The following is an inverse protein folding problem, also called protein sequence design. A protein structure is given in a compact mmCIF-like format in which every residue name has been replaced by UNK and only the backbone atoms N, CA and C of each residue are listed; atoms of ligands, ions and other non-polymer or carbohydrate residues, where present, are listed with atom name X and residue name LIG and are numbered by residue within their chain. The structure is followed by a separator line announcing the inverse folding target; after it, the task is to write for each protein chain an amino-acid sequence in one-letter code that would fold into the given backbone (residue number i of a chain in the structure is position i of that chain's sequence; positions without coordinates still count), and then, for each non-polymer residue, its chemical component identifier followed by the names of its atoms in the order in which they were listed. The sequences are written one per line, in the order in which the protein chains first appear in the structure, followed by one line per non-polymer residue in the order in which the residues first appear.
data_IF_311405759949
#
_entry.id   IF_311405759949
#
_cell.length_a   1.000
_cell.length_b   1.000
_cell.length_c   1.000
_cell.angle_alpha   90.00
_cell.angle_beta   90.00
_cell.angle_gamma   90.00
#
_symmetry.space_group_name_H-M   'P 1'
#
loop_
_entity.id
_entity.type
_entity.pdbx_description
1 polymer ?
#
# COMPACT_ATOMS: atom_id res chain seq x y z
N UNK A 1 6.78 18.91 -21.23
CA UNK A 1 7.26 17.64 -21.27
C UNK A 1 7.21 16.96 -20.00
N UNK A 2 6.92 15.59 -19.55
CA UNK A 2 7.16 14.78 -18.25
C UNK A 2 8.77 13.99 -18.35
N UNK A 3 9.62 14.86 -18.11
CA UNK A 3 11.31 14.29 -17.83
C UNK A 3 10.92 13.24 -16.68
N UNK A 4 10.41 11.92 -16.80
CA UNK A 4 10.21 10.91 -16.08
C UNK A 4 11.50 10.17 -16.09
N UNK A 5 12.02 9.77 -14.79
CA UNK A 5 13.56 9.11 -15.06
C UNK A 5 12.79 7.37 -15.24
N UNK A 6 12.45 7.39 -16.46
CA UNK A 6 12.47 5.90 -16.47
C UNK A 6 13.81 4.66 -16.54
N UNK A 7 14.07 4.52 -15.31
CA UNK A 7 14.81 3.06 -15.51
C UNK A 7 14.80 2.38 -16.66
N UNK A 8 15.60 2.17 -17.57
CA UNK A 8 14.95 1.52 -18.66
C UNK A 8 14.99 -0.53 -18.13
N UNK A 9 13.58 -0.62 -17.95
CA UNK A 9 13.55 -1.83 -17.69
C UNK A 9 13.55 -2.67 -18.95
N UNK A 10 14.28 -3.75 -19.06
CA UNK A 10 14.84 -4.42 -19.93
C UNK A 10 13.35 -5.55 -19.94
N UNK A 11 13.26 -6.08 -21.14
CA UNK A 11 12.51 -7.64 -21.27
C UNK A 11 13.32 -8.69 -20.37
N UNK A 12 12.60 -9.75 -19.11
CA UNK A 12 13.55 -10.70 -18.72
C UNK A 12 13.41 -11.74 -19.42
N UNK A 13 14.54 -11.46 -20.86
CA UNK A 13 14.56 -12.75 -21.71
C UNK A 13 13.27 -13.41 -22.14
N UNK A 14 13.09 -15.08 -21.86
CA UNK A 14 12.11 -16.08 -21.84
C UNK A 14 11.35 -15.59 -21.07
N UNK A 15 11.62 -15.25 -19.81
CA UNK A 15 11.16 -15.80 -18.29
C UNK A 15 9.48 -14.85 -17.95
N UNK A 16 8.80 -15.78 -17.62
CA UNK A 16 7.07 -15.08 -17.49
C UNK A 16 6.64 -15.39 -16.19
N UNK A 17 6.15 -14.45 -15.88
CA UNK A 17 5.25 -14.52 -14.12
C UNK A 17 4.74 -16.11 -13.83
N UNK A 18 4.88 -16.61 -13.05
CA UNK A 18 4.58 -17.86 -12.44
C UNK A 18 2.92 -17.34 -12.51
N UNK A 19 2.81 -16.74 -11.98
CA UNK A 19 1.21 -16.37 -11.23
C UNK A 19 0.42 -15.98 -12.29
N UNK A 20 0.65 -15.28 -13.49
CA UNK A 20 -0.40 -15.07 -14.40
C UNK A 20 0.38 -15.41 -15.96
N UNK A 21 1.25 -15.96 -16.26
CA UNK A 21 1.94 -16.08 -17.54
C UNK A 21 2.25 -14.68 -18.50
N UNK A 22 2.20 -13.63 -17.67
CA UNK A 22 2.76 -12.19 -18.49
C UNK A 22 4.17 -11.94 -18.53
N UNK A 23 4.53 -11.79 -19.42
CA UNK A 23 5.76 -11.15 -19.40
C UNK A 23 6.69 -10.59 -18.21
N UNK A 24 7.43 -10.77 -17.76
CA UNK A 24 8.23 -10.06 -16.99
C UNK A 24 9.10 -9.09 -17.25
N UNK A 25 9.28 -7.81 -16.41
CA UNK A 25 10.41 -6.82 -17.08
C UNK A 25 11.69 -7.09 -15.73
N UNK A 26 13.23 -6.95 -15.94
CA UNK A 26 13.98 -6.74 -15.21
C UNK A 26 14.35 -5.25 -14.60
N UNK A 27 14.05 -5.14 -13.26
CA UNK A 27 14.59 -3.74 -13.17
C UNK A 27 16.24 -4.77 -12.09
N UNK A 28 16.89 -3.25 -12.87
CA UNK A 28 17.98 -3.60 -11.82
C UNK A 28 19.49 -3.02 -12.52
N UNK A 29 20.79 -3.32 -12.17
CA UNK A 29 21.11 -3.97 -10.83
C UNK A 29 20.90 -2.92 -9.41
N UNK A 30 20.40 -3.72 -8.25
CA UNK A 30 19.59 -3.49 -7.15
C UNK A 30 20.93 -3.61 -6.00
N UNK A 31 21.37 -3.19 -4.79
CA UNK A 31 21.82 -3.78 -3.99
C UNK A 31 20.34 -4.77 -2.96
N UNK A 32 21.30 -5.94 -2.92
CA UNK A 32 20.02 -6.76 -1.96
C UNK A 32 20.37 -7.60 -0.91
N UNK A 33 21.52 -6.73 -0.46
CA UNK A 33 22.35 -7.06 1.17
C UNK A 33 21.41 -6.01 2.00
N UNK A 34 21.86 -6.38 3.28
CA UNK A 34 20.69 -5.26 4.32
C UNK A 34 21.20 -3.95 4.02
N UNK A 35 20.10 -3.41 4.26
CA UNK A 35 20.18 -2.11 4.30
C UNK A 35 20.42 -1.18 5.23
N UNK A 36 20.23 -1.66 6.66
CA UNK A 36 20.41 -1.02 7.84
C UNK A 36 21.38 -1.67 8.51
N UNK A 37 22.28 -1.17 9.54
CA UNK A 37 23.00 -1.14 10.43
C UNK A 37 22.72 -1.53 11.76
N UNK A 38 21.91 -2.37 11.95
CA UNK A 38 21.13 -2.36 13.15
C UNK A 38 21.82 -2.31 14.99
N UNK A 39 22.89 -2.10 14.89
CA UNK A 39 23.97 -1.94 16.24
C UNK A 39 23.85 0.05 16.20
N UNK A 40 23.90 0.19 14.57
CA UNK A 40 23.84 1.86 15.03
C UNK A 40 22.67 2.44 14.88
N UNK A 41 21.81 1.60 14.59
CA UNK A 41 20.24 2.14 14.72
C UNK A 41 20.06 2.53 15.85
N UNK A 42 20.14 1.22 17.33
CA UNK A 42 20.22 0.72 18.59
C UNK A 42 21.09 2.20 19.07
N UNK A 43 22.11 2.04 19.34
CA UNK A 43 22.65 3.40 19.58
C UNK A 43 22.34 4.74 19.35
N UNK A 44 21.56 4.95 18.41
CA UNK A 44 21.06 6.32 17.67
C UNK A 44 19.41 6.38 18.69
N UNK A 45 18.87 4.94 18.79
CA UNK A 45 17.95 4.93 19.88
C UNK A 45 18.07 5.34 21.06
N UNK A 46 18.81 4.75 21.38
CA UNK A 46 19.25 5.26 22.90
C UNK A 46 19.96 6.67 23.28
N UNK A 47 20.63 6.87 22.22
CA UNK A 47 20.82 8.61 22.63
C UNK A 47 20.13 9.18 22.13
N UNK A 48 18.98 9.24 21.61
CA UNK A 48 17.91 10.31 21.37
C UNK A 48 17.07 9.93 22.54
N UNK A 49 16.26 9.06 23.16
CA UNK A 49 15.63 8.76 24.16
C UNK A 49 16.73 9.17 25.90
N UNK A 50 17.80 9.49 25.53
CA UNK A 50 18.67 9.92 26.87
C UNK A 50 18.77 11.81 26.54
N UNK A 51 19.03 11.70 25.42
CA UNK A 51 18.73 13.70 25.60
C UNK A 51 17.45 14.24 24.31
N UNK A 52 16.27 14.07 25.08
CA UNK A 52 15.21 14.27 24.22
C UNK A 52 14.74 15.76 23.74
N UNK A 53 15.34 16.49 24.92
CA UNK A 53 15.47 18.24 24.84
C UNK A 53 16.17 18.60 23.44
N UNK A 54 17.25 18.38 23.41
CA UNK A 54 18.49 18.66 22.40
C UNK A 54 17.74 18.35 21.12
N UNK A 55 16.76 17.60 20.69
CA UNK A 55 16.02 17.12 19.48
C UNK A 55 14.58 17.59 18.91
N UNK A 56 14.68 19.10 18.17
CA UNK A 56 13.82 19.61 17.70
C UNK A 56 12.93 18.23 17.07
N UNK A 57 13.44 17.18 16.02
CA UNK A 57 12.75 16.62 15.54
C UNK A 57 12.35 15.27 15.97
N UNK A 58 12.92 15.10 17.70
CA UNK A 58 12.44 13.46 18.50
C UNK A 58 11.65 12.79 18.22
N UNK A 59 10.58 13.37 18.22
CA UNK A 59 9.31 12.35 17.74
C UNK A 59 9.39 11.34 16.38
N UNK A 60 9.74 12.72 15.07
CA UNK A 60 10.22 12.12 13.54
C UNK A 60 11.21 10.79 13.95
N UNK A 61 12.57 11.23 14.83
CA UNK A 61 13.36 10.16 14.49
C UNK A 61 13.00 9.12 15.32
N UNK A 62 12.86 9.48 16.33
CA UNK A 62 12.24 8.08 17.03
C UNK A 62 11.14 7.11 17.01
N UNK A 63 10.55 7.96 16.29
CA UNK A 63 9.22 7.14 15.46
C UNK A 63 9.70 6.20 13.90
N UNK A 64 10.85 7.25 13.42
CA UNK A 64 10.89 6.14 12.13
C UNK A 64 11.97 5.27 12.34
N UNK A 65 12.94 5.57 13.66
CA UNK A 65 13.92 4.27 13.78
C UNK A 65 13.29 3.40 15.03
N UNK A 66 12.44 3.71 15.47
CA UNK A 66 11.17 2.46 16.15
C UNK A 66 10.79 1.46 14.88
N UNK A 67 10.21 1.80 13.76
CA UNK A 67 9.61 1.27 12.65
C UNK A 67 11.04 0.69 12.11
N UNK A 68 12.41 0.86 11.82
CA UNK A 68 13.35 0.83 11.63
C UNK A 68 13.76 -0.61 11.98
N UNK A 69 13.56 -0.53 13.54
CA UNK A 69 14.13 -1.48 14.26
C UNK A 69 13.42 -3.05 14.01
N UNK A 70 11.71 -2.51 14.01
CA UNK A 70 10.83 -3.84 14.10
C UNK A 70 10.75 -4.16 12.61
N UNK A 71 11.35 -3.44 11.65
CA UNK A 71 11.84 -3.89 10.33
C UNK A 71 12.64 -5.77 9.63
N UNK A 72 12.15 -6.45 8.77
CA UNK A 72 13.06 -7.29 8.69
C UNK A 72 13.92 -7.10 8.13
N UNK A 73 15.09 -7.43 8.45
CA UNK A 73 16.78 -6.82 8.01
C UNK A 73 16.83 -7.16 6.68
N UNK A 74 16.34 -8.73 6.89
CA UNK A 74 17.09 -10.39 5.63
C UNK A 74 15.82 -9.96 4.19
N UNK A 75 14.79 -9.35 4.42
CA UNK A 75 13.08 -9.32 3.49
C UNK A 75 13.62 -8.42 2.52
N UNK A 76 14.71 -8.57 1.31
CA UNK A 76 14.38 -7.14 0.47
C UNK A 76 12.97 -6.72 -0.12
N UNK A 77 12.89 -5.83 -0.40
CA UNK A 77 11.82 -4.81 -1.05
C UNK A 77 10.32 -4.65 -0.01
N UNK A 78 9.25 -4.25 -0.28
CA UNK A 78 7.95 -5.21 0.07
C UNK A 78 7.31 -5.58 -0.73
N UNK A 79 5.74 -6.21 0.12
CA UNK A 79 4.82 -5.99 -0.67
C UNK A 79 3.81 -5.20 -0.28
N UNK A 80 2.81 -4.50 -1.26
CA UNK A 80 1.86 -3.52 -1.11
C UNK A 80 0.60 -4.29 -1.52
N UNK A 81 -0.02 -4.38 -0.13
CA UNK A 81 -1.27 -5.14 -0.33
C UNK A 81 -2.18 -4.20 -0.97
N UNK A 82 -2.25 -3.19 -0.43
CA UNK A 82 -3.40 -1.87 -1.53
C UNK A 82 -2.94 -2.01 -3.08
N UNK A 83 -1.99 -1.88 -3.58
CA UNK A 83 -1.67 -2.01 -5.22
C UNK A 83 -1.94 -3.89 -5.64
N UNK A 84 -1.89 -4.90 -4.68
CA UNK A 84 -2.58 -6.28 -5.03
C UNK A 84 -3.91 -5.85 -5.01
N UNK A 85 -4.65 -5.32 -3.78
CA UNK A 85 -5.85 -5.12 -3.88
C UNK A 85 -6.92 -4.55 -5.14
N UNK A 86 -5.67 -3.37 -5.57
CA UNK A 86 -6.29 -2.21 -6.89
C UNK A 86 -5.94 -3.49 -7.85
N UNK A 87 -4.87 -4.13 -8.39
CA UNK A 87 -4.58 -5.20 -9.36
C UNK A 87 -5.94 -6.23 -9.62
N UNK A 88 -6.21 -6.54 -8.30
CA UNK A 88 -7.46 -7.75 -7.96
C UNK A 88 -8.92 -6.90 -8.52
N UNK A 89 -8.51 -4.81 -8.21
CA UNK A 89 -10.07 -4.92 -8.23
C UNK A 89 -11.09 -5.27 -7.20
N UNK A 90 -10.41 -6.02 -6.13
CA UNK A 90 -11.24 -6.12 -4.82
C UNK A 90 -10.79 -5.30 -3.74
N UNK A 91 -12.41 -5.49 -2.72
CA UNK A 91 -11.74 -4.28 -1.65
C UNK A 91 -10.39 -4.52 -1.00
N UNK A 92 -9.47 -3.62 -0.13
CA UNK A 92 -8.30 -4.15 0.24
C UNK A 92 -8.65 -4.92 1.91
N UNK A 93 -8.07 -6.50 2.43
CA UNK A 93 -8.42 -6.40 3.89
C UNK A 93 -7.64 -5.28 4.65
N UNK A 94 -7.84 -5.54 6.19
CA UNK A 94 -7.10 -4.85 6.79
C UNK A 94 -5.47 -4.88 6.96
N UNK A 95 -4.64 -4.20 7.06
CA UNK A 95 -2.98 -4.54 7.66
C UNK A 95 -3.08 -5.32 8.44
N UNK A 96 -3.41 -5.63 9.59
CA UNK A 96 -3.95 -6.46 10.70
C UNK A 96 -4.26 -8.02 9.96
N UNK A 97 -5.47 -7.89 9.75
CA UNK A 97 -6.11 -9.20 8.93
C UNK A 97 -5.06 -9.73 7.92
N UNK A 98 -4.39 -8.81 6.78
CA UNK A 98 -3.52 -9.70 6.05
C UNK A 98 -2.04 -10.12 6.86
N UNK A 99 -1.62 -9.50 7.32
CA UNK A 99 -0.20 -9.79 8.38
C UNK A 99 -0.85 -10.99 9.60
N UNK A 100 -1.95 -10.90 9.64
CA UNK A 100 -2.31 -12.53 10.69
C UNK A 100 -2.40 -13.72 9.54
N UNK A 101 -2.03 -13.36 8.57
CA UNK A 101 -2.51 -14.61 7.51
C UNK A 101 -1.30 -14.54 7.74
N UNK A 102 -0.32 -14.14 6.63
CA UNK A 102 1.03 -14.52 6.90
C UNK A 102 1.81 -15.25 8.29
N UNK A 103 1.22 -14.50 9.39
CA UNK A 103 1.98 -15.28 10.39
C UNK A 103 1.39 -16.91 10.97
N UNK A 104 -0.45 -16.66 10.43
CA UNK A 104 -0.95 -18.16 10.44
C UNK A 104 -0.18 -18.87 9.36
N UNK A 105 0.28 -18.71 8.66
CA UNK A 105 0.97 -19.74 7.52
C UNK A 105 2.42 -19.97 7.71
N UNK A 106 2.68 -19.01 8.80
CA UNK A 106 4.08 -19.39 9.64
C UNK A 106 5.08 -18.42 8.93
N UNK A 107 4.55 -17.59 8.01
CA UNK A 107 5.90 -16.50 7.93
C UNK A 107 6.43 -15.56 8.94
N UNK A 108 6.92 -14.60 8.80
CA UNK A 108 7.59 -13.32 9.10
C UNK A 108 6.96 -12.29 8.70
N UNK A 109 6.45 -11.22 9.59
CA UNK A 109 6.34 -10.43 8.96
C UNK A 109 6.44 -8.85 9.47
N UNK A 110 7.06 -7.85 9.10
CA UNK A 110 6.34 -7.06 9.54
C UNK A 110 6.35 -5.23 8.84
N UNK A 111 6.51 -4.00 9.36
CA UNK A 111 5.88 -2.91 8.25
C UNK A 111 7.45 -2.31 7.51
N UNK A 112 7.32 -1.43 7.20
CA UNK A 112 8.28 -1.01 6.14
C UNK A 112 8.04 0.61 6.74
N UNK A 113 9.82 1.46 7.05
CA UNK A 113 9.84 2.46 7.29
C UNK A 113 9.40 3.15 5.74
N UNK A 114 9.54 2.79 5.27
CA UNK A 114 9.61 3.17 2.80
C UNK A 114 8.02 3.31 2.60
N UNK A 115 7.15 2.86 3.38
CA UNK A 115 5.48 2.82 2.84
C UNK A 115 5.04 2.35 3.96
N UNK A 116 3.87 3.25 4.80
CA UNK A 116 2.92 3.06 5.87
C UNK A 116 1.92 1.70 5.21
N UNK A 117 1.80 1.79 4.01
CA UNK A 117 0.63 0.65 3.49
C UNK A 117 1.60 -0.83 3.17
N UNK A 118 2.73 -0.94 3.14
CA UNK A 118 3.79 -1.64 2.76
C UNK A 118 3.94 -2.87 3.96
N UNK A 119 4.06 -4.15 3.39
CA UNK A 119 4.54 -5.02 4.45
C UNK A 119 6.01 -5.67 3.93
N UNK A 120 7.24 -6.08 4.66
CA UNK A 120 7.93 -7.08 4.59
C UNK A 120 7.87 -8.52 4.69
N UNK A 121 7.59 -9.34 4.21
CA UNK A 121 8.14 -11.03 4.47
C UNK A 121 8.77 -12.00 3.79
N UNK A 122 9.35 -12.70 4.75
CA UNK A 122 9.77 -14.06 4.50
C UNK A 122 9.09 -14.52 3.58
N UNK A 123 8.19 -14.48 3.45
CA UNK A 123 6.77 -15.36 2.23
C UNK A 123 7.04 -15.31 0.64
N UNK A 124 7.24 -16.55 0.37
CA UNK A 124 6.94 -16.51 -1.31
C UNK A 124 5.93 -15.64 -1.52
N UNK A 125 6.37 -14.86 -2.71
CA UNK A 125 5.71 -13.90 -3.85
C UNK A 125 4.06 -14.99 -4.21
N UNK A 126 3.75 -16.54 -4.13
CA UNK A 126 3.19 -17.16 -4.39
C UNK A 126 1.99 -17.14 -3.15
N UNK A 127 2.55 -17.18 -1.92
CA UNK A 127 1.73 -17.54 -0.22
C UNK A 127 0.97 -15.44 -0.33
N UNK A 128 1.84 -14.89 -0.39
CA UNK A 128 0.58 -13.50 -0.78
C UNK A 128 0.12 -13.59 -1.98
N UNK A 129 -0.29 -14.28 -2.86
CA UNK A 129 -1.01 -14.09 -3.70
C UNK A 129 -2.15 -15.00 -3.21
N UNK A 130 -1.89 -15.75 -2.70
CA UNK A 130 -2.63 -17.40 -2.30
C UNK A 130 -3.29 -16.49 -0.73
N UNK A 131 -3.09 -15.66 -0.21
CA UNK A 131 -3.83 -14.82 0.28
C UNK A 131 -4.59 -14.29 -0.17
N UNK A 132 -4.51 -13.08 -0.73
CA UNK A 132 -5.13 -12.45 -1.44
C UNK A 132 -6.58 -13.44 -2.47
N UNK A 133 -6.11 -14.33 -2.99
CA UNK A 133 -7.15 -15.58 -3.58
C UNK A 133 -8.18 -15.97 -2.58
N UNK A 134 -7.76 -16.27 -1.33
CA UNK A 134 -8.61 -16.72 -0.11
C UNK A 134 -9.75 -15.30 0.12
N UNK A 135 -9.26 -13.96 0.40
CA UNK A 135 -9.31 -13.03 0.61
C UNK A 135 -10.69 -12.52 -0.60
N UNK A 136 -10.71 -12.89 -1.64
CA UNK A 136 -11.67 -12.57 -2.54
C UNK A 136 -12.66 -13.66 -2.58
N UNK A 137 -12.37 -14.46 -2.28
CA UNK A 137 -13.05 -15.91 -1.93
C UNK A 137 -13.74 -15.83 -1.15
N UNK A 138 -13.79 -14.59 -0.06
CA UNK A 138 -14.52 -14.50 0.98
C UNK A 138 -15.27 -13.21 0.69
N UNK A 139 -14.56 -12.28 -0.05
CA UNK A 139 -15.38 -11.14 -0.29
C UNK A 139 -15.19 -10.60 -2.04
N UNK A 140 -16.29 -10.86 -2.46
CA UNK A 140 -16.69 -11.06 -4.16
C UNK A 140 -16.09 -9.96 -4.37
N UNK A 141 -15.55 -9.74 -5.59
CA UNK A 141 -15.40 -9.04 -6.90
C UNK A 141 -16.83 -8.31 -7.47
N UNK A 142 -17.23 -6.85 -7.21
CA UNK A 142 -18.73 -6.44 -7.98
C UNK A 142 -18.60 -7.08 -9.43
N UNK A 143 -17.23 -6.77 -10.20
CA UNK A 143 -17.30 -6.92 -11.23
C UNK A 143 -16.62 -8.00 -11.90
N UNK A 144 -17.01 -9.02 -12.33
CA UNK A 144 -15.45 -10.00 -13.21
C UNK A 144 -14.20 -9.18 -13.77
N UNK A 145 -13.68 -10.22 -13.93
CA UNK A 145 -12.25 -9.26 -14.71
C UNK A 145 -12.35 -10.03 -16.01
N UNK A 146 -12.06 -9.35 -17.28
CA UNK A 146 -12.21 -9.91 -18.57
C UNK A 146 -11.55 -11.45 -18.25
N UNK A 147 -12.16 -12.05 -19.70
CA UNK A 147 -11.76 -13.64 -19.45
C UNK A 147 -10.14 -13.31 -20.32
N UNK A 148 -8.94 -14.04 -19.77
CA UNK A 148 -7.85 -13.74 -20.35
C UNK A 148 -7.00 -12.54 -19.75
N UNK A 149 -7.66 -12.00 -19.24
CA UNK A 149 -6.73 -10.91 -18.11
C UNK A 149 -5.48 -11.03 -17.60
N UNK A 150 -4.83 -10.70 -17.17
CA UNK A 150 -3.76 -11.22 -15.97
C UNK A 150 -4.18 -11.63 -14.66
N UNK A 151 -5.25 -10.61 -14.48
CA UNK A 151 -6.24 -10.30 -12.92
C UNK A 151 -7.09 -11.83 -12.94
N UNK A 152 -7.69 -12.31 -14.08
CA UNK A 152 -8.40 -13.09 -14.18
C UNK A 152 -7.38 -14.32 -13.73
N UNK A 153 -6.34 -14.39 -14.75
CA UNK A 153 -5.27 -15.73 -14.60
C UNK A 153 -4.84 -15.96 -12.87
N UNK A 154 -4.96 -14.74 -12.39
CA UNK A 154 -4.03 -15.02 -10.93
C UNK A 154 -5.36 -15.64 -10.29
N UNK A 155 -6.44 -14.90 -10.51
CA UNK A 155 -7.78 -15.61 -9.28
C UNK A 155 -7.59 -17.33 -9.89
N UNK A 156 -8.18 -17.60 -11.32
CA UNK A 156 -8.16 -18.90 -11.60
C UNK A 156 -7.65 -20.34 -10.65
N UNK A 157 -6.10 -19.56 -10.91
CA UNK A 157 -5.06 -20.35 -10.35
C UNK A 157 -5.33 -21.11 -8.95
N UNK A 158 -5.01 -22.45 -8.99
CA UNK A 158 -5.47 -22.66 -7.36
C UNK A 158 -4.63 -22.43 -6.42
N UNK A 159 -5.17 -22.46 -5.17
CA UNK A 159 -4.54 -22.08 -4.00
C UNK A 159 -3.86 -23.37 -3.62
N UNK A 160 -2.32 -23.43 -3.19
CA UNK A 160 -1.50 -24.17 -2.34
C UNK A 160 -1.63 -23.87 -1.05
N UNK A 161 -1.66 -22.38 -0.53
CA UNK A 161 -1.81 -22.72 0.65
C UNK A 161 -2.70 -22.74 1.22
N UNK A 162 -2.43 -22.88 2.71
CA UNK A 162 -4.07 -22.89 3.54
C UNK A 162 -3.63 -21.83 4.61
N UNK A 163 -4.81 -20.95 4.19
CA UNK A 163 -5.09 -19.36 4.36
C UNK A 163 -6.03 -19.76 5.61
N UNK A 164 -5.34 -18.88 6.68
CA UNK A 164 -6.59 -18.63 7.85
C UNK A 164 -6.49 -16.82 8.20
N UNK A 165 -7.34 -16.57 7.91
CA UNK A 165 -7.57 -15.17 8.58
C UNK A 165 -7.39 -14.67 10.64
N UNK A 166 -7.60 -15.62 11.01
CA UNK A 166 -7.86 -15.38 12.41
C UNK A 166 -6.32 -14.71 13.01
N UNK A 167 -7.04 -13.47 13.56
CA UNK A 167 -6.39 -12.41 14.27
C UNK A 167 -5.08 -12.81 15.07
N UNK A 168 -4.10 -12.67 14.74
CA UNK A 168 -2.78 -12.80 15.66
C UNK A 168 -2.32 -11.47 16.30
N UNK A 169 -1.72 -11.42 17.93
CA UNK A 169 -1.16 -10.02 18.01
C UNK A 169 0.25 -10.39 17.86
N UNK A 170 0.77 -11.25 17.43
CA UNK A 170 1.80 -11.15 16.89
C UNK A 170 1.99 -10.19 15.55
N UNK A 171 0.74 -10.36 14.98
CA UNK A 171 1.00 -9.36 13.42
C UNK A 171 0.81 -7.86 14.00
N UNK A 172 0.92 -7.41 15.02
CA UNK A 172 0.97 -6.20 15.60
C UNK A 172 2.38 -6.03 16.33
N UNK A 173 2.68 -4.60 15.16
CA UNK A 173 3.98 -4.01 15.62
C UNK A 173 4.46 -3.55 17.26
N UNK A 174 5.10 -3.53 17.32
CA UNK A 174 5.42 -3.01 19.36
C UNK A 174 5.59 -1.54 19.14
N UNK A 175 5.76 -0.82 18.64
CA UNK A 175 5.38 0.49 18.06
C UNK A 175 3.82 1.05 18.00
N UNK A 176 3.07 0.34 17.81
CA UNK A 176 1.54 0.03 17.49
C UNK A 176 1.21 -0.37 18.98
N UNK A 177 1.49 -1.07 19.71
CA UNK A 177 1.09 -1.39 21.23
C UNK A 177 1.21 -0.16 21.97
N UNK A 178 2.64 0.53 21.88
CA UNK A 178 3.37 1.38 22.51
C UNK A 178 3.10 2.88 22.34
N UNK A 179 1.93 2.74 21.21
CA UNK A 179 1.56 4.14 20.31
C UNK A 179 2.05 5.15 20.17
N UNK A 180 3.56 4.84 19.70
CA UNK A 180 4.04 5.50 19.05
C UNK A 180 4.08 5.69 17.73
N UNK A 181 4.03 7.02 17.13
CA UNK A 181 3.68 7.84 15.88
C UNK A 181 4.95 7.40 14.92
N UNK A 182 4.76 6.28 14.07
CA UNK A 182 5.50 5.94 13.09
C UNK A 182 5.92 6.74 12.17
N UNK A 183 4.75 7.24 11.15
CA UNK A 183 4.35 8.25 10.11
C UNK A 183 4.37 9.39 10.74
N UNK A 184 5.12 10.65 11.55
CA UNK A 184 4.52 12.07 10.99
C UNK A 184 4.29 12.64 10.20
N UNK A 185 3.57 13.63 9.90
CA UNK A 185 2.95 14.57 8.90
C UNK A 185 3.87 15.34 8.77
N UNK A 186 3.72 15.97 7.71
CA UNK A 186 5.21 16.95 7.63
C UNK A 186 4.15 18.48 7.66
N UNK A 187 5.14 19.43 8.46
CA UNK A 187 4.44 21.11 8.87
C UNK A 187 3.95 21.24 7.33
N UNK A 188 3.11 22.32 7.81
CA UNK A 188 2.25 23.07 6.99
C UNK A 188 3.31 23.76 5.97
N UNK A 189 3.22 24.00 4.76
CA UNK A 189 4.22 24.52 3.25
C UNK A 189 5.25 23.80 3.35
N UNK A 190 5.49 22.81 4.25
CA UNK A 190 6.68 22.06 3.65
C UNK A 190 7.46 21.45 2.16
N UNK A 191 8.64 21.78 1.96
CA UNK A 191 9.21 22.21 0.75
C UNK A 191 8.94 22.87 -0.33
N UNK A 192 9.03 22.69 -1.49
CA UNK A 192 9.16 23.87 -2.14
C UNK A 192 7.91 23.77 -2.78
N UNK A 193 6.78 24.54 -2.37
CA UNK A 193 5.82 24.96 -3.30
C UNK A 193 5.83 24.11 -5.25
N UNK A 194 4.32 23.82 -4.79
CA UNK A 194 4.05 23.20 -6.35
C UNK A 194 4.03 24.55 -7.25
N UNK A 195 4.84 24.37 -8.44
CA UNK A 195 5.20 25.53 -8.92
C UNK A 195 4.01 25.77 -10.18
N UNK A 196 3.49 27.42 -10.38
CA UNK A 196 2.23 27.78 -10.58
C UNK A 196 2.06 27.03 -11.88
N UNK A 197 1.44 26.10 -12.13
CA UNK A 197 0.27 25.75 -13.04
C UNK A 197 -0.41 26.21 -13.85
N UNK A 198 -0.30 27.13 -14.91
CA UNK A 198 -0.71 28.03 -16.03
C UNK A 198 -2.07 26.62 -16.89
N UNK A 199 -2.21 25.71 -15.77
CA UNK A 199 -3.84 24.97 -16.37
C UNK A 199 -5.25 25.99 -15.76
N UNK A 200 -5.02 27.20 -17.01
CA UNK A 200 -6.36 27.47 -17.36
C UNK A 200 -7.27 26.91 -16.83
N UNK A 201 -8.29 27.66 -15.59
CA UNK A 201 -9.85 26.81 -15.03
C UNK A 201 -10.48 27.19 -16.21
N UNK A 202 -11.24 25.76 -17.49
CA UNK A 202 -11.68 26.36 -18.04
C UNK A 202 -13.10 26.31 -16.84
N UNK A 203 -13.55 27.86 -16.85
CA UNK A 203 -14.87 28.01 -16.56
C UNK A 203 -15.68 28.08 -17.42
N UNK A 204 -16.56 26.45 -17.21
CA UNK A 204 -17.81 25.99 -17.59
C UNK A 204 -19.26 27.31 -17.61
N UNK A 205 -18.52 28.60 -17.79
CA UNK A 205 -19.24 30.10 -17.71
C UNK A 205 -19.85 30.62 -18.78
N UNK A 206 -20.36 29.25 -19.49
CA UNK A 206 -21.38 29.39 -20.93
C UNK A 206 -22.23 28.12 -20.94
N UNK A 207 -23.15 28.29 -20.46
CA UNK A 207 -24.50 27.42 -21.06
C UNK A 207 -25.55 28.32 -20.74
N UNK A 208 -26.44 28.49 -21.87
CA UNK A 208 -27.71 29.35 -21.70
C UNK A 208 -28.49 28.92 -20.92
N UNK A 209 -28.99 30.09 -20.00
CA UNK A 209 -30.18 29.50 -19.05
C UNK A 209 -31.24 29.22 -19.78
N UNK A 210 -31.81 27.76 -19.74
CA UNK A 210 -32.45 27.21 -19.98
C UNK A 210 -33.91 27.66 -19.22
N UNK A 211 -35.07 28.12 -19.27
CA UNK A 211 -35.79 28.95 -18.95
C UNK A 211 -36.78 27.61 -17.68
N UNK A 212 -36.94 28.04 -16.90
CA UNK A 212 -38.24 27.10 -15.87
C UNK A 212 -39.58 27.44 -16.15
N UNK A 213 -39.79 25.91 -16.92
CA UNK A 213 -41.28 26.15 -17.11
C UNK A 213 -42.15 25.81 -16.31
N UNK A 214 -43.57 26.39 -16.05
CA UNK A 214 -44.21 26.25 -14.76
C UNK A 214 -45.15 25.39 -15.10
N UNK A 215 -44.99 24.26 -14.90
CA UNK A 215 -45.91 23.05 -15.06
C UNK A 215 -45.89 22.00 -14.37
N UNK A 216 -45.59 21.77 -13.00
CA UNK A 216 -45.70 20.90 -11.40
C UNK A 216 -46.08 21.26 -10.10
N UNK A 217 -46.72 22.42 -10.00
CA UNK A 217 -47.19 23.12 -9.20
C UNK A 217 -48.64 23.52 -9.22
N UNK A 218 -49.33 21.93 -8.72
CA UNK A 218 -50.94 22.23 -9.60
C UNK A 218 -51.51 20.19 -8.92
N UNK A 219 -51.21 19.88 -8.13
CA UNK A 219 -51.76 18.59 -7.60
C UNK A 219 -51.61 18.45 -6.12
N UNK A 220 -52.37 19.53 -5.06
CA UNK A 220 -52.05 19.11 -3.63
C UNK A 220 -52.78 20.69 -3.08
N UNK A 221 -54.17 20.19 -3.44
CA UNK A 221 -55.17 21.19 -2.61
C UNK A 221 -56.70 20.92 -3.52
N UNK A 222 -57.62 20.83 -2.71
CA UNK A 222 -58.78 20.36 -2.94
C UNK A 222 -59.59 19.11 -3.04
N UNK A 223 -59.47 18.66 -1.75
CA UNK A 223 -61.09 17.57 -1.85
C UNK A 223 -61.19 17.63 -0.15
N UNK A 224 -62.29 18.39 0.33
CA UNK A 224 -62.71 18.30 1.97
C UNK A 224 -62.58 17.26 2.68
#
# INVERSE_FOLDING_TARGET
GRGANKYASGLAGPHVCEETGSRTLVGGPIWNGPIHNMKFVRSVLDELKRDRRNFAAFEKLHGLLTVVQEELPDAPLHVDMHAMATFLKCTPPSQTTFKSALVNAGYRVSGTHSNPLAVKTDAPTSVTWDIMRAWVAEHPIQKPHPENSPAYRMLEKEQKTEVSFFRRSEAMSDAKKKNVTRFVQNPAHWGPQRAASTRAKRTNDDAPSTERDPKAARVAASAE
#
